data_IF_604915644521
#
_entry.id   IF_604915644521
#
_cell.length_a   1.000
_cell.length_b   1.000
_cell.length_c   1.000
_cell.angle_alpha   90.00
_cell.angle_beta   90.00
_cell.angle_gamma   90.00
#
_symmetry.space_group_name_H-M   'P 1'
#
loop_
_entity.id
_entity.type
_entity.pdbx_description
1 polymer ?
#
# COMPACT_ATOMS: atom_id res chain seq x y z
N UNK A 1 64.16 9.25 35.37
CA UNK A 1 63.13 10.21 34.75
C UNK A 1 62.98 9.66 33.51
N UNK A 2 61.89 9.11 33.52
CA UNK A 2 61.75 8.60 32.29
C UNK A 2 60.23 8.82 31.78
N UNK A 3 60.44 9.78 30.30
CA UNK A 3 59.47 10.29 29.98
C UNK A 3 58.87 9.04 28.91
N UNK A 4 57.15 8.94 29.22
CA UNK A 4 56.20 7.73 28.71
C UNK A 4 55.69 8.85 27.60
N UNK A 5 55.62 8.79 26.32
CA UNK A 5 55.07 9.22 24.81
C UNK A 5 53.73 8.43 24.66
N UNK A 6 52.48 9.18 25.31
CA UNK A 6 51.36 8.37 24.86
C UNK A 6 51.15 8.68 23.59
N UNK A 7 50.90 8.06 22.55
CA UNK A 7 50.22 7.77 21.48
C UNK A 7 48.74 7.93 21.39
N UNK A 8 48.03 9.19 21.28
CA UNK A 8 46.68 9.47 21.23
C UNK A 8 46.67 8.79 19.71
N UNK A 9 45.83 8.10 19.13
CA UNK A 9 45.29 7.28 17.82
C UNK A 9 44.18 7.97 17.82
N UNK A 10 44.07 9.23 16.59
CA UNK A 10 42.89 9.49 16.61
C UNK A 10 42.00 8.50 15.64
N UNK A 11 40.97 7.90 15.63
CA UNK A 11 40.54 7.26 14.55
C UNK A 11 39.31 8.45 13.79
N UNK A 12 39.58 8.60 12.86
CA UNK A 12 38.46 9.10 12.11
C UNK A 12 37.79 8.50 11.37
N UNK A 13 36.16 8.84 11.99
CA UNK A 13 35.29 7.99 11.31
C UNK A 13 34.92 8.84 10.27
N UNK A 14 35.04 8.73 9.54
CA UNK A 14 34.16 9.16 8.15
C UNK A 14 32.52 8.38 7.86
N UNK A 15 32.08 9.92 7.81
CA UNK A 15 30.44 9.19 7.58
C UNK A 15 30.41 9.30 6.16
N UNK A 16 30.34 8.38 5.80
CA UNK A 16 30.13 8.46 3.74
C UNK A 16 28.82 8.97 4.02
N UNK A 17 28.16 9.81 3.99
CA UNK A 17 27.22 11.03 3.59
C UNK A 17 26.93 10.26 1.94
N UNK A 18 26.15 8.95 2.07
CA UNK A 18 25.48 8.54 0.73
C UNK A 18 24.29 9.50 0.51
N UNK A 19 24.38 10.15 -0.68
CA UNK A 19 24.03 11.41 -0.95
C UNK A 19 22.51 10.78 -1.91
N UNK A 20 21.56 10.88 -1.47
CA UNK A 20 20.17 9.94 -2.42
C UNK A 20 20.86 11.09 -3.99
N UNK A 21 20.79 10.19 -5.07
CA UNK A 21 21.10 10.62 -6.06
C UNK A 21 19.51 11.20 -6.30
N UNK A 22 19.28 12.86 -7.07
CA UNK A 22 17.68 12.96 -7.11
C UNK A 22 17.30 11.84 -8.48
N UNK A 23 16.03 11.21 -7.92
CA UNK A 23 15.16 10.68 -8.99
C UNK A 23 15.23 11.27 -10.17
N UNK A 24 16.03 11.13 -11.22
CA UNK A 24 15.52 11.81 -12.53
C UNK A 24 14.16 10.89 -12.93
N UNK A 25 13.37 12.18 -12.72
CA UNK A 25 11.81 12.40 -13.05
C UNK A 25 11.54 12.19 -14.40
N UNK A 26 12.13 11.74 -15.69
CA UNK A 26 12.27 11.30 -16.84
C UNK A 26 11.80 10.40 -17.59
N UNK A 27 11.65 9.15 -16.79
CA UNK A 27 11.92 7.97 -17.26
C UNK A 27 11.39 6.53 -16.20
N UNK A 28 10.56 7.44 -15.26
CA UNK A 28 10.07 6.02 -14.41
C UNK A 28 8.69 5.62 -14.25
N UNK A 29 7.79 6.12 -15.40
CA UNK A 29 6.23 5.71 -14.91
C UNK A 29 6.53 4.86 -16.98
N UNK A 30 6.56 3.50 -16.77
CA UNK A 30 6.60 2.43 -17.91
C UNK A 30 6.18 3.52 -19.63
N UNK A 31 7.38 3.94 -19.76
CA UNK A 31 7.34 4.46 -21.02
C UNK A 31 6.14 5.34 -21.83
N UNK A 32 5.55 5.62 -20.66
CA UNK A 32 3.88 6.24 -21.14
C UNK A 32 3.97 7.40 -21.15
N UNK A 33 3.02 7.78 -22.30
CA UNK A 33 2.61 9.23 -21.61
C UNK A 33 1.46 9.48 -20.74
N UNK A 34 2.55 10.58 -19.91
CA UNK A 34 2.02 11.15 -18.49
C UNK A 34 0.50 11.11 -18.19
N UNK A 35 -0.25 11.20 -17.79
CA UNK A 35 -1.93 11.30 -17.32
C UNK A 35 -1.89 13.10 -17.23
N UNK A 36 -2.85 13.41 -17.59
CA UNK A 36 -3.63 14.80 -17.42
C UNK A 36 -4.20 14.69 -15.86
N UNK A 37 -5.19 15.92 -15.91
CA UNK A 37 -6.37 15.69 -15.28
C UNK A 37 -7.38 14.71 -14.82
N UNK A 38 -7.52 14.54 -16.06
CA UNK A 38 -8.41 13.01 -16.10
C UNK A 38 -7.66 12.14 -15.80
N UNK A 39 -8.23 10.57 -15.15
CA UNK A 39 -7.81 9.81 -14.93
C UNK A 39 -7.57 9.06 -16.55
N UNK A 40 -6.30 8.28 -16.40
CA UNK A 40 -6.14 7.68 -17.65
C UNK A 40 -5.95 6.26 -17.18
N UNK A 41 -6.50 5.15 -18.39
CA UNK A 41 -5.68 3.55 -18.19
C UNK A 41 -4.26 3.62 -17.31
N UNK A 42 -3.63 2.98 -16.55
CA UNK A 42 -2.18 2.65 -15.88
C UNK A 42 -2.17 1.59 -16.65
N UNK A 43 -0.67 2.21 -17.95
CA UNK A 43 -0.04 0.82 -18.16
C UNK A 43 -0.74 -0.42 -19.10
N UNK A 44 -1.38 -0.23 -20.37
CA UNK A 44 -1.90 -0.92 -21.33
C UNK A 44 -1.44 -2.13 -21.44
N UNK A 45 -1.70 -3.45 -21.20
CA UNK A 45 -1.12 -4.74 -22.15
C UNK A 45 0.19 -4.85 -20.96
N UNK A 46 0.38 -3.99 -19.80
CA UNK A 46 1.74 -4.10 -19.19
C UNK A 46 0.93 -4.70 -17.57
N UNK A 47 0.45 -3.60 -17.14
CA UNK A 47 -0.33 -3.52 -15.63
C UNK A 47 -1.38 -4.20 -16.27
N UNK A 48 -2.75 -3.26 -16.83
CA UNK A 48 -3.99 -3.74 -17.18
C UNK A 48 -4.02 -4.31 -18.27
N UNK A 49 -4.53 -5.74 -18.52
CA UNK A 49 -4.55 -6.72 -18.99
C UNK A 49 -6.31 -7.32 -19.17
N UNK A 50 -6.41 -8.69 -20.12
CA UNK A 50 -7.69 -9.18 -20.00
C UNK A 50 -8.34 -9.70 -18.62
N UNK A 51 -7.09 -9.74 -17.80
CA UNK A 51 -7.67 -10.50 -16.67
C UNK A 51 -8.14 -8.87 -15.31
N UNK A 52 -8.16 -9.31 -14.37
CA UNK A 52 -8.79 -8.22 -13.20
C UNK A 52 -7.61 -7.76 -12.16
N UNK A 53 -7.02 -6.31 -12.72
CA UNK A 53 -5.85 -6.24 -11.88
C UNK A 53 -6.71 -4.95 -10.94
N UNK A 54 -5.56 -4.80 -10.11
CA UNK A 54 -5.86 -3.98 -8.77
C UNK A 54 -4.33 -3.60 -8.35
N UNK A 55 -4.72 -2.26 -7.55
CA UNK A 55 -3.89 -2.15 -6.32
C UNK A 55 -1.78 -1.97 -6.85
N UNK A 56 -1.94 -0.76 -7.88
CA UNK A 56 -0.26 -0.47 -7.86
C UNK A 56 0.16 0.36 -6.81
N UNK A 57 1.50 -0.57 -6.42
CA UNK A 57 2.26 0.55 -5.60
C UNK A 57 3.76 0.52 -6.26
N UNK A 58 4.76 1.54 -5.60
CA UNK A 58 5.76 1.37 -6.47
C UNK A 58 6.99 1.01 -5.00
N UNK A 59 8.55 0.60 -5.00
CA UNK A 59 8.74 0.75 -4.28
C UNK A 59 9.56 2.91 -3.82
N UNK A 60 10.05 2.45 -3.05
CA UNK A 60 10.17 4.41 -2.32
C UNK A 60 11.49 4.77 -3.58
N UNK A 61 12.07 3.98 -4.19
CA UNK A 61 13.21 4.76 -5.23
C UNK A 61 12.88 4.10 -6.86
N UNK A 62 11.56 3.70 -6.86
CA UNK A 62 11.11 3.65 -8.33
C UNK A 62 11.72 2.38 -8.97
N UNK A 63 12.39 1.81 -8.36
CA UNK A 63 13.18 0.35 -9.18
C UNK A 63 12.00 -0.79 -9.23
N UNK A 64 10.89 -0.99 -8.44
CA UNK A 64 10.29 -1.82 -7.90
C UNK A 64 8.38 -1.37 -8.27
N UNK A 65 7.91 -1.98 -8.85
CA UNK A 65 6.68 -1.96 -9.22
C UNK A 65 5.98 -3.51 -8.96
N UNK A 66 4.80 -3.07 -7.64
CA UNK A 66 3.60 -4.21 -7.45
C UNK A 66 2.33 -4.12 -7.77
N UNK A 67 1.59 -4.90 -8.28
CA UNK A 67 0.39 -4.54 -8.06
C UNK A 67 -0.26 -6.29 -8.12
N UNK A 68 -1.48 -6.51 -7.99
CA UNK A 68 -2.58 -7.56 -7.61
C UNK A 68 -3.37 -8.40 -8.96
N UNK A 69 -3.06 -8.94 -9.35
CA UNK A 69 -3.77 -9.90 -10.66
C UNK A 69 -4.50 -11.07 -10.11
N UNK A 70 -5.48 -11.27 -10.29
CA UNK A 70 -6.59 -12.18 -10.13
C UNK A 70 -6.63 -13.04 -11.36
N UNK A 71 -6.28 -13.96 -10.97
CA UNK A 71 -6.45 -15.16 -12.23
C UNK A 71 -6.94 -16.69 -11.64
N UNK A 72 -8.06 -17.38 -12.02
CA UNK A 72 -8.64 -18.26 -11.82
C UNK A 72 -9.04 -18.51 -10.06
N UNK A 73 -9.74 -17.09 -9.52
CA UNK A 73 -10.07 -17.00 -8.16
C UNK A 73 -8.67 -16.34 -7.31
N UNK A 74 -7.89 -16.87 -7.80
CA UNK A 74 -6.61 -16.91 -7.09
C UNK A 74 -6.06 -15.17 -6.75
N UNK A 75 -5.64 -14.39 -5.72
CA UNK A 75 -4.93 -12.73 -5.86
C UNK A 75 -3.91 -13.01 -5.68
N UNK A 76 -3.00 -12.63 -6.65
CA UNK A 76 -1.19 -13.01 -6.69
C UNK A 76 -0.44 -11.47 -6.93
N UNK A 77 -0.06 -11.57 -5.87
CA UNK A 77 1.22 -10.01 -6.21
C UNK A 77 2.06 -10.18 -7.04
N UNK A 78 1.90 -9.84 -8.08
CA UNK A 78 3.28 -9.81 -9.41
C UNK A 78 4.12 -8.23 -8.97
N UNK A 79 5.20 -8.26 -9.33
CA UNK A 79 6.33 -7.44 -9.58
C UNK A 79 6.85 -7.67 -10.80
N UNK A 80 7.31 -6.01 -11.05
CA UNK A 80 8.74 -5.92 -12.37
C UNK A 80 9.22 -4.83 -11.66
N UNK A 81 10.68 -4.98 -12.27
CA UNK A 81 11.88 -4.66 -11.93
C UNK A 81 12.26 -3.36 -13.03
N UNK A 82 12.94 -2.25 -12.92
CA UNK A 82 12.94 -1.05 -13.65
C UNK A 82 15.00 -1.49 -13.74
N UNK A 83 14.84 -2.07 -14.78
CA UNK A 83 16.62 -2.86 -15.07
C UNK A 83 17.00 -1.93 -16.28
N UNK A 84 18.23 -1.39 -16.71
CA UNK A 84 18.96 -0.19 -17.83
C UNK A 84 17.36 0.26 -18.25
N UNK A 85 16.69 0.99 -17.60
CA UNK A 85 16.04 2.24 -18.46
C UNK A 85 14.74 1.41 -18.81
N UNK A 86 14.56 0.01 -18.46
CA UNK A 86 13.09 -0.70 -19.02
C UNK A 86 12.23 -1.24 -17.51
N UNK A 87 11.32 -1.45 -17.29
CA UNK A 87 10.39 -2.28 -17.00
C UNK A 87 10.75 -3.89 -17.50
N UNK A 88 10.72 -4.83 -16.32
CA UNK A 88 10.89 -5.75 -16.65
C UNK A 88 9.08 -6.78 -17.09
N UNK A 89 8.82 -7.52 -17.71
CA UNK A 89 8.05 -8.39 -18.17
C UNK A 89 7.25 -8.74 -16.46
N UNK A 90 6.16 -8.34 -15.91
CA UNK A 90 5.71 -8.61 -14.20
C UNK A 90 5.57 -10.20 -14.32
N UNK A 91 5.96 -10.41 -12.89
CA UNK A 91 6.05 -11.69 -12.85
C UNK A 91 5.48 -12.03 -11.40
N UNK A 92 4.68 -13.21 -11.13
CA UNK A 92 3.80 -13.50 -9.50
C UNK A 92 5.43 -13.65 -8.79
N UNK A 93 4.99 -13.34 -7.91
CA UNK A 93 5.74 -13.72 -6.49
C UNK A 93 4.78 -14.80 -5.68
N UNK A 94 5.65 -15.55 -5.06
CA UNK A 94 5.52 -16.98 -4.97
C UNK A 94 5.04 -16.40 -3.00
N UNK A 95 4.48 -16.18 -2.64
CA UNK A 95 4.06 -15.41 -1.52
C UNK A 95 3.59 -16.76 -0.39
N UNK A 96 3.51 -17.90 -0.98
CA UNK A 96 3.50 -19.47 -0.15
C UNK A 96 3.89 -20.40 -0.57
N UNK A 97 4.23 -21.61 0.57
CA UNK A 97 4.85 -22.76 -0.07
C UNK A 97 4.42 -23.51 -0.85
N UNK A 98 2.54 -23.92 -0.08
CA UNK A 98 1.76 -24.14 -1.90
C UNK A 98 0.91 -23.51 -2.62
N UNK A 99 1.13 -22.76 -3.64
CA UNK A 99 0.42 -21.20 -3.94
C UNK A 99 -0.51 -22.07 -5.08
N UNK A 100 -1.23 -22.78 -4.24
CA UNK A 100 -2.47 -23.39 -5.53
C UNK A 100 -3.72 -22.56 -5.45
N UNK A 101 -4.61 -23.23 -6.36
CA UNK A 101 -5.93 -22.20 -6.44
C UNK A 101 -6.79 -21.46 -5.21
N UNK A 102 -6.89 -20.27 -5.64
CA UNK A 102 -7.77 -19.78 -4.19
C UNK A 102 -6.89 -19.06 -3.46
N UNK A 103 -5.44 -19.00 -3.44
CA UNK A 103 -4.77 -18.43 -2.05
C UNK A 103 -5.09 -16.67 -2.23
N UNK A 104 -5.09 -15.97 -1.67
CA UNK A 104 -5.01 -14.68 -1.29
C UNK A 104 -3.85 -13.81 -1.12
N UNK A 105 -3.60 -12.64 -1.78
CA UNK A 105 -2.16 -12.07 -1.50
C UNK A 105 -2.93 -11.11 -2.00
N UNK A 106 -3.13 -10.01 -1.66
CA UNK A 106 -3.50 -8.41 -2.35
C UNK A 106 -3.05 -6.94 -0.90
N UNK A 107 -2.85 -6.12 -1.95
CA UNK A 107 -2.98 -4.98 -0.85
C UNK A 107 -1.41 -4.40 -0.33
N UNK A 108 -0.42 -4.67 -1.32
CA UNK A 108 0.61 -4.99 -1.28
C UNK A 108 1.44 -3.52 -0.48
N UNK A 109 2.33 -3.59 0.96
CA UNK A 109 2.67 -2.01 1.20
C UNK A 109 3.87 -2.24 1.60
N UNK A 110 4.86 -1.94 0.75
CA UNK A 110 6.67 -1.98 0.65
C UNK A 110 7.21 -0.69 1.96
N UNK A 111 8.16 -1.25 2.54
CA UNK A 111 9.18 -0.76 3.27
C UNK A 111 10.03 0.15 2.71
N UNK A 112 10.03 1.42 3.34
CA UNK A 112 11.60 2.75 2.58
C UNK A 112 12.51 1.96 2.09
N UNK A 113 12.89 0.67 2.82
CA UNK A 113 14.27 0.17 2.13
C UNK A 113 14.29 -0.85 1.34
N UNK A 114 12.74 -0.96 0.68
CA UNK A 114 12.60 -1.95 -0.13
C UNK A 114 12.83 -3.77 0.12
N UNK A 115 12.61 -3.83 1.18
CA UNK A 115 13.34 -5.26 1.86
C UNK A 115 11.84 -6.13 3.11
N UNK A 116 11.21 -5.21 3.35
CA UNK A 116 9.99 -6.14 4.05
C UNK A 116 8.39 -5.59 2.99
N UNK A 117 7.84 -6.44 2.56
CA UNK A 117 5.99 -6.16 1.79
C UNK A 117 5.37 -6.61 3.25
N UNK A 118 4.29 -6.13 3.08
CA UNK A 118 3.05 -6.30 4.14
C UNK A 118 2.14 -6.77 3.34
N UNK A 119 0.90 -7.26 3.64
CA UNK A 119 -0.22 -7.42 2.56
C UNK A 119 -1.78 -8.01 3.58
N UNK A 120 -2.46 -7.96 2.81
CA UNK A 120 -3.51 -8.77 3.28
C UNK A 120 -3.40 -10.18 2.49
N UNK A 121 -3.49 -11.30 3.80
CA UNK A 121 -3.34 -12.95 3.10
C UNK A 121 -4.55 -13.51 3.76
N UNK A 122 -4.85 -14.55 2.87
CA UNK A 122 -5.55 -15.78 3.11
C UNK A 122 -4.12 -16.98 2.68
N UNK A 123 -3.76 -18.16 3.41
CA UNK A 123 -3.03 -18.48 2.54
C UNK A 123 -3.70 -20.61 2.80
N UNK A 124 -3.56 -20.92 1.84
CA UNK A 124 -4.08 -21.98 1.47
C UNK A 124 -4.38 -23.26 2.36
N UNK A 125 -3.95 -23.02 3.40
CA UNK A 125 -3.40 -23.87 4.82
C UNK A 125 -4.99 -23.17 5.44
N UNK A 126 -4.98 -22.07 5.74
CA UNK A 126 -5.96 -21.10 6.22
C UNK A 126 -7.40 -21.05 5.93
N UNK A 127 -6.83 -21.08 4.73
CA UNK A 127 -8.38 -21.24 3.93
C UNK A 127 -8.93 -22.55 3.86
N UNK A 128 -7.84 -23.64 3.82
CA UNK A 128 -9.24 -25.13 4.35
C UNK A 128 -9.83 -24.70 5.43
N UNK A 129 -9.33 -23.90 6.45
CA UNK A 129 -9.33 -24.12 7.80
C UNK A 129 -11.11 -23.03 8.18
N UNK A 130 -11.23 -22.57 6.92
CA UNK A 130 -12.13 -20.76 7.10
C UNK A 130 -11.30 -20.06 7.63
N UNK A 131 -10.29 -19.74 7.36
CA UNK A 131 -9.60 -18.63 8.38
C UNK A 131 -9.59 -17.30 7.64
N UNK A 132 -9.54 -16.18 8.27
CA UNK A 132 -9.61 -14.77 7.89
C UNK A 132 -9.21 -14.39 7.15
N UNK A 133 -9.46 -13.12 6.57
CA UNK A 133 -7.70 -12.47 6.16
C UNK A 133 -7.15 -11.56 7.44
N UNK A 134 -5.84 -12.00 7.10
CA UNK A 134 -4.98 -11.28 7.88
C UNK A 134 -3.42 -10.72 7.36
N UNK A 135 -3.26 -10.08 8.28
CA UNK A 135 -1.96 -9.32 7.49
C UNK A 135 -0.47 -10.20 7.48
N UNK A 136 0.23 -10.05 6.44
CA UNK A 136 1.13 -11.31 6.42
C UNK A 136 2.50 -10.15 6.09
N UNK A 137 3.35 -10.61 6.11
CA UNK A 137 4.51 -9.96 5.79
C UNK A 137 5.31 -10.76 5.38
N UNK A 138 6.14 -10.56 4.16
CA UNK A 138 7.45 -11.37 3.36
C UNK A 138 8.67 -10.04 3.40
N UNK A 139 9.89 -11.28 3.26
CA UNK A 139 11.37 -9.90 3.48
C UNK A 139 11.95 -10.70 2.36
N UNK A 140 12.58 -9.82 1.70
CA UNK A 140 13.51 -9.78 0.47
C UNK A 140 15.10 -10.28 1.24
N UNK A 141 15.49 -11.53 0.63
CA UNK A 141 16.92 -11.90 1.22
C UNK A 141 17.35 -12.22 -0.02
N UNK A 142 18.39 -11.54 -0.20
CA UNK A 142 19.33 -11.43 -1.74
C UNK A 142 18.70 -11.65 -2.81
N UNK A 143 17.92 -10.54 -3.04
CA UNK A 143 17.20 -10.20 -4.03
C UNK A 143 15.87 -11.04 -4.28
N UNK A 144 15.17 -11.90 -3.16
CA UNK A 144 14.53 -12.52 -3.37
C UNK A 144 13.15 -12.68 -2.08
N UNK A 145 11.75 -12.44 -2.74
CA UNK A 145 10.30 -12.62 -1.93
C UNK A 145 10.79 -13.84 -1.02
N UNK A 146 10.56 -13.60 0.42
CA UNK A 146 10.61 -15.09 0.76
C UNK A 146 9.11 -15.39 1.10
N UNK A 147 8.73 -16.81 0.93
CA UNK A 147 7.87 -17.32 2.22
C UNK A 147 7.10 -16.44 3.55
N UNK A 148 6.05 -15.86 2.99
CA UNK A 148 5.72 -15.13 4.16
C UNK A 148 4.59 -16.04 4.93
N UNK A 149 4.68 -15.11 6.06
CA UNK A 149 4.14 -15.69 7.57
C UNK A 149 3.04 -14.44 7.96
N UNK A 150 2.27 -14.74 8.82
CA UNK A 150 1.56 -13.44 9.59
C UNK A 150 2.27 -12.62 10.42
N UNK A 151 1.88 -11.75 10.58
CA UNK A 151 2.72 -10.72 11.42
C UNK A 151 2.51 -11.02 13.06
N UNK A 152 1.02 -11.65 13.32
CA UNK A 152 1.16 -12.11 15.04
C UNK A 152 0.65 -11.48 15.55
N UNK A 153 0.03 -11.32 16.66
CA UNK A 153 -0.20 -10.05 17.72
C UNK A 153 0.45 -9.47 17.90
N UNK A 154 0.21 -8.02 18.59
CA UNK A 154 -0.80 -7.47 18.59
C UNK A 154 -1.61 -6.80 17.16
N UNK A 155 -1.13 -7.27 16.33
CA UNK A 155 -1.19 -6.21 14.88
C UNK A 155 -2.42 -7.76 14.57
N UNK A 156 -1.99 -8.90 14.00
CA UNK A 156 -3.08 -9.83 13.55
C UNK A 156 -3.32 -10.57 14.69
N UNK A 157 -4.97 -10.95 14.53
CA UNK A 157 -5.35 -11.70 15.66
C UNK A 157 -6.26 -12.83 15.08
N UNK A 158 -6.51 -14.14 15.97
CA UNK A 158 -7.57 -14.70 15.18
C UNK A 158 -9.32 -14.69 15.08
N UNK A 159 -9.71 -13.31 16.36
CA UNK A 159 -10.85 -13.45 16.48
C UNK A 159 -11.40 -11.89 15.26
N UNK A 160 -10.00 -11.10 15.13
CA UNK A 160 -10.92 -10.03 14.17
C UNK A 160 -10.03 -9.72 12.72
N UNK A 161 -10.72 -9.28 11.92
CA UNK A 161 -10.11 -9.13 10.51
C UNK A 161 -9.29 -8.17 10.72
N UNK A 162 -8.03 -7.81 9.81
CA UNK A 162 -7.52 -7.03 9.48
C UNK A 162 -7.01 -7.26 8.30
N UNK A 163 -6.83 -6.08 7.90
CA UNK A 163 -6.88 -5.22 6.05
C UNK A 163 -6.63 -4.43 6.15
N UNK A 164 -6.04 -3.88 4.42
CA UNK A 164 -5.76 -2.68 3.87
C UNK A 164 -3.75 -2.56 4.88
N UNK A 165 -3.42 -3.04 4.96
CA UNK A 165 -1.36 -2.50 5.48
C UNK A 165 -1.02 -1.61 5.07
N UNK A 166 -0.76 -0.41 5.99
CA UNK A 166 0.06 0.32 5.16
C UNK A 166 1.32 0.90 6.30
N UNK A 167 2.30 0.66 5.32
CA UNK A 167 3.76 1.06 6.28
C UNK A 167 4.38 2.56 5.50
N UNK A 168 4.76 3.03 7.18
CA UNK A 168 5.23 4.02 6.80
C UNK A 168 6.70 4.31 7.16
N UNK A 169 7.37 5.66 7.16
CA UNK A 169 8.75 5.72 7.01
C UNK A 169 9.85 5.10 8.25
N UNK A 170 8.93 4.94 8.92
CA UNK A 170 9.38 4.05 10.63
C UNK A 170 9.26 2.94 10.83
N UNK A 171 8.48 2.27 9.85
CA UNK A 171 8.51 0.89 9.99
C UNK A 171 7.03 0.69 10.76
N UNK A 172 6.57 1.62 11.11
CA UNK A 172 5.03 1.38 11.47
C UNK A 172 3.84 1.08 10.90
N UNK A 173 2.51 0.79 10.92
CA UNK A 173 1.99 0.33 10.25
C UNK A 173 0.54 0.55 10.76
N UNK A 174 -0.26 0.96 9.58
CA UNK A 174 -1.53 1.70 9.72
C UNK A 174 -2.58 0.39 8.66
N UNK A 175 -3.90 0.08 9.71
CA UNK A 175 -4.56 -0.93 8.62
C UNK A 175 -5.76 -0.60 9.35
N UNK A 176 -6.65 -1.54 8.74
CA UNK A 176 -8.00 -1.73 9.16
C UNK A 176 -8.07 -3.11 9.83
N UNK A 177 -9.17 -2.82 11.09
CA UNK A 177 -9.87 -4.19 11.84
C UNK A 177 -10.94 -3.87 12.25
N UNK A 178 -12.03 -4.61 12.80
CA UNK A 178 -13.31 -4.91 13.07
C UNK A 178 -13.12 -5.06 14.85
N UNK A 179 -12.10 -4.77 15.65
CA UNK A 179 -11.77 -5.16 16.80
C UNK A 179 -12.74 -4.24 17.68
N UNK A 180 -12.80 -4.50 18.94
CA UNK A 180 -13.07 -3.37 19.99
C UNK A 180 -12.60 -2.47 20.08
N UNK A 181 -13.21 -0.95 20.57
CA UNK A 181 -12.88 0.10 20.83
C UNK A 181 -12.77 1.03 19.75
N UNK A 182 -12.95 0.61 18.53
CA UNK A 182 -13.44 1.32 17.14
C UNK A 182 -14.84 1.70 17.24
N UNK A 183 -15.21 2.54 16.17
CA UNK A 183 -16.63 3.18 15.97
C UNK A 183 -17.51 2.80 14.96
N UNK A 184 -16.98 1.65 14.12
CA UNK A 184 -17.77 1.28 13.17
C UNK A 184 -16.80 -0.09 12.59
N UNK A 185 -17.56 -0.58 11.67
CA UNK A 185 -17.73 -2.08 11.28
C UNK A 185 -16.28 -2.02 10.96
N UNK A 186 -15.61 -1.46 10.58
CA UNK A 186 -14.07 -1.49 10.13
C UNK A 186 -13.12 -0.22 10.04
N UNK A 187 -12.19 -0.27 11.49
CA UNK A 187 -11.43 1.46 12.00
C UNK A 187 -10.33 1.17 11.79
N UNK A 188 -9.54 2.36 11.62
CA UNK A 188 -8.25 2.71 11.11
C UNK A 188 -7.79 2.53 12.09
N UNK A 189 -6.44 1.73 12.22
CA UNK A 189 -5.56 1.33 13.26
C UNK A 189 -3.94 1.52 13.27
N UNK A 190 -3.59 2.09 14.11
CA UNK A 190 -1.89 2.76 13.90
C UNK A 190 -1.63 1.77 15.00
N UNK A 191 -0.27 1.01 14.40
CA UNK A 191 0.68 0.15 15.05
C UNK A 191 1.80 0.58 15.00
N UNK A 192 2.98 1.47 16.11
CA UNK A 192 4.52 1.52 15.96
C UNK A 192 5.40 0.30 16.04
N UNK A 193 6.20 0.17 15.62
CA UNK A 193 7.40 -0.42 15.13
C UNK A 193 8.09 -0.34 16.23
N UNK A 194 8.21 -1.62 16.73
CA UNK A 194 9.58 -1.54 17.45
C UNK A 194 11.44 -2.52 17.78
N UNK A 195 10.80 -2.31 16.11
CA UNK A 195 12.30 -2.99 15.77
C UNK A 195 12.13 -4.59 15.20
N UNK A 196 12.24 -5.69 14.50
CA UNK A 196 12.76 -6.97 14.65
C UNK A 196 11.35 -7.77 14.36
N UNK A 197 10.33 -7.03 13.36
CA UNK A 197 8.78 -7.06 13.06
C UNK A 197 8.00 -7.24 14.16
N UNK A 198 8.40 -6.83 15.53
CA UNK A 198 7.43 -6.58 16.69
C UNK A 198 6.76 -5.40 16.57
N UNK A 199 5.38 -4.83 16.87
CA UNK A 199 5.01 -3.77 17.03
C UNK A 199 3.78 -3.52 18.32
N UNK A 200 3.54 -2.33 18.62
CA UNK A 200 2.96 -2.23 20.11
C UNK A 200 1.75 -2.28 19.87
N UNK A 201 0.60 -2.10 20.96
CA UNK A 201 -0.44 -2.71 21.26
C UNK A 201 -1.29 -1.50 19.80
N UNK A 202 -2.00 -1.51 18.80
CA UNK A 202 -2.73 -1.14 17.87
C UNK A 202 -3.05 -0.07 18.33
N UNK A 203 -3.63 1.49 18.19
CA UNK A 203 -3.97 2.55 18.72
C UNK A 203 -5.61 2.92 16.98
N UNK A 204 -6.43 3.28 17.51
CA UNK A 204 -7.77 3.90 16.92
C UNK A 204 -7.23 4.85 16.65
N UNK A 205 -6.82 5.54 15.53
CA UNK A 205 -6.29 6.89 14.85
C UNK A 205 -7.61 8.03 14.84
N UNK A 206 -8.99 7.45 15.46
CA UNK A 206 -9.78 8.68 16.53
C UNK A 206 -10.66 9.00 15.45
N UNK A 207 -11.75 9.52 15.79
CA UNK A 207 -12.91 9.73 15.65
C UNK A 207 -12.92 10.62 14.39
N UNK A 208 -11.98 11.39 14.16
CA UNK A 208 -12.20 12.48 13.48
C UNK A 208 -11.92 12.01 11.64
N UNK A 209 -11.36 10.78 11.82
CA UNK A 209 -11.07 9.87 10.16
C UNK A 209 -11.87 9.00 10.16
N UNK A 210 -12.10 7.97 11.22
CA UNK A 210 -13.16 6.86 11.81
C UNK A 210 -14.21 7.00 12.04
N UNK A 211 -15.40 6.16 11.62
CA UNK A 211 -16.46 6.52 11.09
C UNK A 211 -17.52 5.42 11.34
N UNK A 212 -18.86 5.29 11.83
CA UNK A 212 -19.65 4.51 12.11
C UNK A 212 -19.58 3.75 10.75
N UNK A 213 -19.75 4.04 9.75
CA UNK A 213 -19.65 3.18 8.11
C UNK A 213 -18.41 2.33 8.62
N UNK A 214 -17.39 2.44 8.91
CA UNK A 214 -15.92 1.88 8.62
C UNK A 214 -15.43 2.69 7.62
N UNK A 215 -14.29 2.57 7.55
CA UNK A 215 -12.93 3.22 6.60
C UNK A 215 -12.22 1.41 5.59
N UNK A 216 -12.36 1.82 4.46
CA UNK A 216 -11.38 1.09 3.84
C UNK A 216 -10.79 1.36 2.81
N UNK A 217 -9.42 0.83 2.34
CA UNK A 217 -8.86 1.31 1.15
C UNK A 217 -8.11 2.70 1.60
N UNK A 218 -7.17 2.15 2.68
CA UNK A 218 -6.66 3.71 3.16
C UNK A 218 -5.01 4.04 2.36
N UNK A 219 -4.58 4.56 2.07
CA UNK A 219 -3.02 5.46 2.24
C UNK A 219 -2.39 6.40 2.56
N UNK A 220 -1.38 5.89 3.33
CA UNK A 220 -0.86 6.98 4.37
C UNK A 220 0.61 8.02 3.78
N UNK A 221 0.72 9.04 3.92
CA UNK A 221 2.58 9.32 3.69
C UNK A 221 3.59 8.38 4.35
N UNK A 222 4.20 8.22 3.59
CA UNK A 222 5.37 7.71 4.50
C UNK A 222 5.92 8.77 5.68
N UNK A 223 5.90 10.18 5.58
CA UNK A 223 5.87 10.51 6.43
C UNK A 223 4.88 11.22 7.48
N UNK A 224 4.14 10.38 6.99
CA UNK A 224 2.50 10.64 8.33
C UNK A 224 1.86 12.21 8.36
N UNK A 225 2.01 12.55 7.32
CA UNK A 225 1.22 14.09 6.77
C UNK A 225 0.52 14.12 6.54
N UNK A 226 -0.25 13.03 5.69
CA UNK A 226 -1.56 12.52 5.20
C UNK A 226 -1.89 11.79 4.82
N UNK A 227 -3.24 11.12 5.19
CA UNK A 227 -3.52 10.05 4.49
C UNK A 227 -5.44 10.18 3.55
N UNK A 228 -5.15 8.86 2.55
CA UNK A 228 -6.25 8.74 1.97
C UNK A 228 -7.19 7.66 2.22
N UNK A 229 -8.37 8.29 2.29
CA UNK A 229 -9.30 6.89 2.57
C UNK A 229 -10.09 6.84 0.80
N UNK A 230 -10.41 5.49 0.55
CA UNK A 230 -11.46 4.98 -0.55
C UNK A 230 -12.68 5.12 0.60
N UNK A 231 -13.87 5.55 -0.37
CA UNK A 231 -15.03 4.84 0.52
C UNK A 231 -15.62 4.49 -0.53
N UNK A 232 -15.59 3.09 -0.12
CA UNK A 232 -15.77 1.66 -0.67
C UNK A 232 -17.43 1.11 -1.11
N UNK A 233 -18.26 1.85 0.07
CA UNK A 233 -19.31 1.28 0.22
C UNK A 233 -20.97 1.96 0.13
N UNK A 234 -20.18 3.66 0.42
CA UNK A 234 -21.56 4.06 0.72
C UNK A 234 -21.66 5.22 -0.38
N UNK A 235 -21.44 5.15 -1.62
CA UNK A 235 -22.04 5.75 -2.51
C UNK A 235 -21.27 7.29 -2.85
N UNK A 236 -20.51 7.68 -4.40
CA UNK A 236 -20.67 8.96 -4.59
C UNK A 236 -19.51 10.10 -3.97
N UNK A 237 -18.78 9.22 -3.17
CA UNK A 237 -17.94 10.42 -2.67
C UNK A 237 -15.88 10.45 -2.75
N UNK A 238 -16.15 9.07 -3.50
CA UNK A 238 -14.78 8.89 -4.66
C UNK A 238 -14.21 8.51 -3.29
N UNK A 239 -12.66 9.52 -2.77
CA UNK A 239 -11.94 9.94 -2.05
C UNK A 239 -11.87 10.81 -1.74
N UNK A 240 -11.32 10.38 -0.35
CA UNK A 240 -10.94 11.84 1.11
C UNK A 240 -10.01 11.97 1.73
N UNK A 241 -9.20 13.09 1.63
CA UNK A 241 -8.10 13.18 1.89
C UNK A 241 -7.98 13.48 3.43
N UNK A 242 -7.20 13.62 4.70
CA UNK A 242 -6.89 14.06 5.81
C UNK A 242 -5.60 14.09 5.98
N UNK A 243 -5.36 15.70 6.56
CA UNK A 243 -4.11 16.13 6.94
C UNK A 243 -3.75 15.63 8.65
N UNK A 244 -2.89 15.80 8.68
CA UNK A 244 -2.12 15.68 10.25
C UNK A 244 -1.48 17.08 10.70
N UNK A 245 -2.18 17.81 11.63
CA UNK A 245 -1.22 18.76 12.45
C UNK A 245 -1.45 18.68 13.78
N UNK A 246 -0.62 18.88 14.44
CA UNK A 246 -0.01 19.12 15.77
C UNK A 246 -0.36 17.35 16.27
N UNK A 247 -0.26 16.73 15.27
CA UNK A 247 -0.08 15.32 16.03
C UNK A 247 -1.46 14.77 15.75
N UNK A 248 -2.47 15.37 15.15
CA UNK A 248 -3.93 15.10 15.20
C UNK A 248 -4.04 15.37 13.96
N UNK A 249 -5.08 13.95 13.34
CA UNK A 249 -6.00 13.76 11.91
C UNK A 249 -7.08 14.72 12.46
N UNK A 250 -6.73 15.28 11.09
CA UNK A 250 -8.32 16.58 10.64
C UNK A 250 -8.84 15.23 9.88
N UNK A 251 -10.59 16.29 9.94
CA UNK A 251 -11.72 15.87 9.27
C UNK A 251 -11.33 15.37 7.70
N UNK A 252 -12.00 14.48 7.07
CA UNK A 252 -11.28 14.10 5.55
C UNK A 252 -11.98 15.03 4.75
N UNK A 253 -11.35 15.79 3.80
CA UNK A 253 -12.01 16.34 2.46
C UNK A 253 -12.06 15.57 1.31
N UNK A 254 -12.73 15.59 0.71
CA UNK A 254 -12.94 14.77 -0.54
C UNK A 254 -12.53 15.55 -1.69
N UNK A 255 -11.68 15.07 -2.57
CA UNK A 255 -11.20 15.59 -3.91
C UNK A 255 -11.63 14.93 -4.79
N UNK A 256 -11.89 15.67 -5.90
CA UNK A 256 -12.07 15.29 -7.13
C UNK A 256 -10.82 14.76 -7.85
N UNK A 257 -11.08 13.74 -8.51
CA UNK A 257 -10.39 12.86 -9.15
C UNK A 257 -10.30 13.15 -10.78
N UNK A 258 -11.16 14.05 -11.45
CA UNK A 258 -11.24 14.45 -12.78
C UNK A 258 -12.09 13.86 -13.36
N UNK A 259 -13.01 12.89 -12.92
CA UNK A 259 -14.24 11.85 -13.70
C UNK A 259 -15.32 11.74 -12.39
N UNK A 260 -16.58 12.20 -13.22
CA UNK A 260 -17.97 11.48 -12.48
C UNK A 260 -17.73 10.87 -12.19
N UNK A 261 -17.86 9.70 -10.68
CA UNK A 261 -18.08 8.84 -9.98
C UNK A 261 -19.23 8.09 -10.64
N UNK A 262 -18.82 6.45 -11.29
CA UNK A 262 -19.85 5.43 -11.46
C UNK A 262 -20.67 5.32 -10.70
N UNK A 263 -21.84 4.93 -10.63
CA UNK A 263 -22.85 3.85 -9.61
C UNK A 263 -22.94 2.91 -10.00
N UNK A 264 -22.42 2.07 -10.69
CA UNK A 264 -22.24 0.29 -10.97
C UNK A 264 -20.47 0.23 -10.47
N UNK A 265 -19.48 1.09 -10.18
CA UNK A 265 -18.14 0.79 -10.31
C UNK A 265 -17.83 1.00 -8.87
N UNK A 266 -16.94 -0.11 -8.05
CA UNK A 266 -15.79 0.61 -6.78
C UNK A 266 -14.79 1.42 -7.18
N UNK A 267 -14.27 2.74 -6.44
CA UNK A 267 -13.21 3.25 -6.22
C UNK A 267 -12.59 2.80 -5.23
N UNK A 268 -10.97 2.19 -5.29
CA UNK A 268 -10.56 1.48 -3.83
C UNK A 268 -9.33 2.03 -4.40
N UNK A 269 -8.44 1.13 -3.32
CA UNK A 269 -7.00 0.85 -3.33
C UNK A 269 -6.01 2.97 -3.96
N UNK A 270 -6.49 3.49 -2.62
CA UNK A 270 -5.48 4.57 -2.87
C UNK A 270 -4.15 4.78 -3.19
N UNK A 271 -3.49 5.44 -3.81
CA UNK A 271 -2.06 5.11 -3.68
C UNK A 271 -1.36 6.23 -4.41
N UNK A 272 -0.24 7.20 -3.40
CA UNK A 272 0.21 8.34 -4.22
C UNK A 272 2.23 7.67 -4.67
N UNK A 273 1.96 8.30 -5.84
CA UNK A 273 3.27 8.20 -5.86
C UNK A 273 4.78 8.67 -5.47
N UNK A 274 5.31 8.02 -5.05
CA UNK A 274 6.31 8.49 -4.36
C UNK A 274 7.08 9.62 -4.37
N UNK A 275 6.56 10.47 -5.61
CA UNK A 275 7.42 11.89 -5.79
C UNK A 275 5.89 12.68 -5.66
N UNK A 276 4.85 12.37 -5.06
CA UNK A 276 3.91 13.26 -4.53
C UNK A 276 2.80 13.91 -5.98
N UNK A 277 3.14 13.34 -6.96
CA UNK A 277 2.27 13.75 -8.21
C UNK A 277 1.38 13.17 -9.10
N UNK A 278 0.91 12.04 -8.81
CA UNK A 278 -0.33 10.76 -9.10
C UNK A 278 -0.45 10.07 -8.65
N UNK A 279 -1.57 10.33 -8.37
CA UNK A 279 -2.95 9.41 -7.60
C UNK A 279 -3.13 8.42 -8.67
N UNK A 280 -2.81 7.35 -7.67
CA UNK A 280 -2.99 5.78 -8.39
C UNK A 280 -4.15 4.84 -7.57
N UNK A 281 -5.67 4.77 -8.49
CA UNK A 281 -6.45 3.90 -7.50
C UNK A 281 -6.98 2.89 -8.97
N UNK A 282 -7.91 2.19 -8.14
CA UNK A 282 -8.23 0.88 -8.75
C UNK A 282 -10.11 0.94 -8.55
N UNK A 283 -10.23 0.48 -10.00
CA UNK A 283 -11.97 0.25 -10.59
C UNK A 283 -12.30 -0.98 -10.68
N UNK A 284 -13.12 -1.46 -10.05
CA UNK A 284 -13.85 -2.66 -10.23
C UNK A 284 -15.31 -2.73 -10.43
N UNK A 285 -16.19 -3.19 -11.36
CA UNK A 285 -16.90 -4.05 -11.51
C UNK A 285 -17.58 -4.85 -11.57
N UNK A 286 -19.11 -5.38 -10.85
CA UNK A 286 -19.32 -6.33 -10.63
C UNK A 286 -20.68 -6.79 -11.00
N UNK A 287 -20.68 -7.84 -11.67
CA UNK A 287 -22.26 -7.76 -11.96
C UNK A 287 -22.87 -9.16 -10.99
N UNK A 288 -24.05 -9.44 -10.38
CA UNK A 288 -24.52 -7.96 -10.35
C UNK A 288 -23.36 -7.37 -9.25
N UNK A 289 -24.36 -5.85 -9.53
CA UNK A 289 -23.36 -4.76 -8.86
C UNK A 289 -23.38 -4.98 -7.17
N UNK A 290 -21.76 -4.37 -6.50
CA UNK A 290 -21.57 -4.78 -5.48
C UNK A 290 -21.86 -6.10 -4.71
N UNK A 291 -21.86 -7.01 -5.76
CA UNK A 291 -21.59 -8.73 -5.45
C UNK A 291 -20.43 -9.38 -4.78
N UNK A 292 -19.40 -8.16 -4.39
CA UNK A 292 -18.52 -8.78 -3.34
C UNK A 292 -17.50 -9.12 -4.70
N UNK A 293 -16.00 -10.14 -4.27
CA UNK A 293 -15.23 -10.36 -5.43
C UNK A 293 -16.03 -12.07 -6.52
N UNK A 294 -17.12 -12.15 -5.98
CA UNK A 294 -17.52 -13.52 -7.09
C UNK A 294 -18.25 -12.69 -7.87
N UNK A 295 -18.84 -11.67 -7.98
CA UNK A 295 -19.39 -11.26 -9.34
C UNK A 295 -18.23 -10.27 -10.24
N UNK A 296 -17.02 -9.95 -9.89
CA UNK A 296 -16.17 -8.76 -10.52
C UNK A 296 -15.91 -9.43 -11.75
N UNK A 297 -16.12 -8.49 -13.19
CA UNK A 297 -16.07 -9.26 -13.89
C UNK A 297 -14.84 -8.32 -15.04
N UNK A 298 -14.71 -7.57 -14.25
CA UNK A 298 -13.69 -5.95 -14.67
C UNK A 298 -12.96 -5.37 -13.60
N UNK A 299 -11.78 -5.41 -13.55
CA UNK A 299 -10.72 -4.30 -11.98
C UNK A 299 -9.52 -3.86 -12.97
N UNK A 300 -9.19 -2.86 -12.78
CA UNK A 300 -8.36 -2.23 -13.67
C UNK A 300 -7.78 -0.82 -12.88
N UNK A 301 -6.93 -0.76 -12.68
CA UNK A 301 -6.19 0.71 -12.14
C UNK A 301 -5.51 1.45 -13.07
N UNK A 302 -5.75 2.45 -12.47
CA UNK A 302 -5.91 3.73 -13.15
C UNK A 302 -5.33 5.16 -12.43
N UNK A 303 -4.56 6.23 -13.29
CA UNK A 303 -3.65 7.22 -12.75
C UNK A 303 -3.92 8.47 -12.97
N UNK A 304 -3.84 9.64 -12.44
CA UNK A 304 -4.11 11.01 -12.82
C UNK A 304 -3.16 11.97 -12.21
N UNK A 305 -2.70 12.68 -12.69
CA UNK A 305 -2.05 14.27 -12.50
C UNK A 305 -2.69 15.11 -10.94
N UNK A 306 -2.50 15.00 -9.91
CA UNK A 306 -3.17 15.98 -8.62
C UNK A 306 -2.18 16.66 -8.37
N UNK A 307 -1.10 16.71 -8.85
CA UNK A 307 -0.21 18.15 -8.74
C UNK A 307 -0.59 19.43 -8.17
N UNK A 308 -1.86 19.62 -8.98
CA UNK A 308 -2.57 21.08 -8.65
C UNK A 308 -3.40 20.42 -7.85
N UNK A 309 -4.52 19.36 -7.88
CA UNK A 309 -5.32 19.29 -6.47
C UNK A 309 -4.94 19.22 -5.25
N UNK A 310 -3.56 18.86 -4.91
CA UNK A 310 -3.09 18.89 -3.67
C UNK A 310 -2.78 20.23 -3.10
N UNK A 311 -2.20 21.45 -4.54
CA UNK A 311 -1.39 22.35 -3.87
C UNK A 311 -2.30 23.30 -3.04
N UNK A 312 -3.32 23.57 -3.35
CA UNK A 312 -4.86 24.73 -2.95
C UNK A 312 -5.10 23.74 -1.19
N UNK A 313 -4.71 22.36 -0.82
CA UNK A 313 -4.98 21.91 0.21
C UNK A 313 -4.29 21.69 1.27
N UNK A 314 -2.83 22.33 0.96
CA UNK A 314 -1.52 22.02 1.73
C UNK A 314 -1.17 23.60 2.55
N UNK A 315 -2.04 24.23 1.86
CA UNK A 315 -2.30 25.97 2.68
C UNK A 315 -3.21 26.10 3.82
#
# INVERSE_FOLDING_TARGET
MDRRYYFLSMIAFVFVLQSCKPINSNNSYIDEKLPGIAPELFAPSFVNTDAIEINTVFNASFTEMFFTRIIDGSFIIHHSDFVNGKWTAPQPIQMYANQESESVAIDPSITQDGNTMYFLGVSPKDRLKKGKPDIYRSQKIEGKWQIASKVGYPVSTEKYVESYPVVVADGSIYFTSNRPGGLGKGDIYRAQYLGEGKFDTPKNIGSEVNSEEGQRGTYVSPDESYLITGNTYTDEKGFAISFKENNKWQAPVHFDIGESLKKDWIYFCPYMSPDDKYFFFSKRYSNPPKSGWKGVTKGEVYWVDVSTVFKDQRK
#
